data_IF_069459272867
#
_entry.id   IF_069459272867
#
_cell.length_a   1.000
_cell.length_b   1.000
_cell.length_c   1.000
_cell.angle_alpha   90.00
_cell.angle_beta   90.00
_cell.angle_gamma   90.00
#
_symmetry.space_group_name_H-M   'P 1'
#
loop_
_entity.id
_entity.type
_entity.pdbx_description
1 polymer ?
#
# COMPACT_ATOMS: atom_id res chain seq x y z
N UNK A 1 41.35 -3.49 -11.71
CA UNK A 1 42.49 -3.30 -10.98
C UNK A 1 43.28 -1.75 -12.06
N UNK A 2 42.71 -0.81 -11.73
CA UNK A 2 42.83 0.26 -11.86
C UNK A 2 44.39 0.79 -11.48
N UNK A 3 45.55 1.43 -12.54
CA UNK A 3 46.59 2.00 -11.90
C UNK A 3 46.42 3.32 -11.30
N UNK A 4 46.95 3.79 -10.29
CA UNK A 4 46.64 5.05 -9.84
C UNK A 4 47.40 6.11 -10.44
N UNK A 5 46.50 7.03 -10.82
CA UNK A 5 47.40 8.50 -11.49
C UNK A 5 48.65 8.82 -10.64
N UNK A 6 49.51 9.69 -11.06
CA UNK A 6 50.25 10.47 -11.25
C UNK A 6 49.98 11.11 -9.75
N UNK A 7 49.69 11.57 -8.83
CA UNK A 7 49.51 12.63 -7.87
C UNK A 7 50.43 13.93 -8.32
N UNK A 8 49.77 15.09 -8.22
CA UNK A 8 49.72 16.44 -8.57
C UNK A 8 51.03 17.22 -7.46
N UNK A 9 52.20 17.42 -7.58
CA UNK A 9 53.19 17.92 -7.11
C UNK A 9 53.28 19.51 -6.72
N UNK A 10 53.22 19.63 -5.62
CA UNK A 10 52.98 21.07 -5.33
C UNK A 10 51.56 21.44 -4.55
N UNK A 11 50.45 20.34 -3.83
CA UNK A 11 49.45 20.40 -3.27
C UNK A 11 49.47 19.92 -2.84
N UNK A 12 48.77 21.01 -0.94
CA UNK A 12 48.48 20.42 -0.08
C UNK A 12 48.05 19.07 0.38
N UNK A 13 48.49 18.14 0.57
CA UNK A 13 48.10 16.71 1.13
C UNK A 13 48.26 16.21 -0.50
N UNK A 14 48.50 16.32 -1.59
CA UNK A 14 48.56 16.00 -2.95
C UNK A 14 47.62 15.62 -3.52
N UNK A 15 46.21 16.72 -3.11
CA UNK A 15 44.93 17.02 -4.26
C UNK A 15 44.77 18.36 -4.41
N UNK A 16 44.22 18.09 -5.38
CA UNK A 16 44.07 19.58 -6.70
C UNK A 16 42.96 20.33 -5.86
N UNK A 17 42.96 21.35 -5.54
CA UNK A 17 42.15 22.42 -5.31
C UNK A 17 40.62 21.95 -5.53
N UNK A 18 39.98 21.32 -6.84
CA UNK A 18 38.76 21.18 -7.25
C UNK A 18 37.84 19.70 -6.81
N UNK A 19 39.35 18.91 -6.31
CA UNK A 19 39.26 17.85 -5.48
C UNK A 19 38.55 18.29 -4.16
N UNK A 20 39.43 19.11 -3.68
CA UNK A 20 38.68 19.80 -2.24
C UNK A 20 37.59 20.15 -2.02
N UNK A 21 37.04 21.15 -3.32
CA UNK A 21 35.70 21.34 -3.41
C UNK A 21 34.58 20.60 -3.95
N UNK A 22 35.13 19.66 -4.57
CA UNK A 22 34.22 18.59 -4.12
C UNK A 22 34.17 17.72 -3.51
N UNK A 23 34.82 17.29 -2.97
CA UNK A 23 34.86 16.64 -1.61
C UNK A 23 34.20 17.27 0.03
N UNK A 24 34.18 18.88 -0.56
CA UNK A 24 33.70 19.18 1.05
C UNK A 24 32.34 19.43 0.40
N UNK A 25 32.64 20.09 -1.05
CA UNK A 25 30.88 20.47 -1.22
C UNK A 25 29.71 18.96 -1.07
N UNK A 26 30.34 17.74 -1.05
CA UNK A 26 29.62 16.66 -0.74
C UNK A 26 29.17 16.56 0.64
N UNK A 27 29.89 16.80 1.47
CA UNK A 27 30.01 16.16 2.76
C UNK A 27 29.12 17.24 3.28
N UNK A 28 29.37 18.62 3.31
CA UNK A 28 28.89 19.61 3.84
C UNK A 28 27.50 19.47 3.58
N UNK A 29 26.98 19.38 2.14
CA UNK A 29 25.39 18.99 1.74
C UNK A 29 24.71 18.03 2.67
N UNK A 30 25.72 16.53 3.12
CA UNK A 30 25.43 15.76 4.10
C UNK A 30 24.62 16.14 5.36
N UNK A 31 25.29 17.19 5.87
CA UNK A 31 24.99 17.55 7.29
C UNK A 31 23.67 18.59 7.04
N UNK A 32 23.36 19.61 5.91
CA UNK A 32 21.90 20.40 6.06
C UNK A 32 21.30 19.23 5.38
N UNK A 33 20.96 17.63 4.42
CA UNK A 33 20.29 16.94 4.02
C UNK A 33 19.63 16.13 5.77
N UNK A 34 20.96 15.95 6.72
CA UNK A 34 20.56 15.24 8.15
C UNK A 34 19.46 16.19 8.61
N UNK A 35 20.00 17.57 8.82
CA UNK A 35 18.64 17.99 9.80
C UNK A 35 17.41 18.44 8.94
N UNK A 36 17.29 17.91 7.37
CA UNK A 36 16.03 18.26 6.77
C UNK A 36 15.35 17.16 6.83
N UNK A 37 15.95 15.82 7.04
CA UNK A 37 15.58 14.20 7.08
C UNK A 37 15.52 13.96 8.53
N UNK A 38 15.47 15.17 10.01
CA UNK A 38 15.48 14.83 11.37
C UNK A 38 14.40 14.35 11.48
N UNK A 39 13.69 14.17 13.36
CA UNK A 39 12.53 14.04 13.81
C UNK A 39 11.53 13.59 13.47
N UNK A 40 11.53 13.50 11.91
CA UNK A 40 9.60 12.92 11.88
C UNK A 40 9.77 13.42 9.75
N UNK A 41 11.28 13.40 9.36
CA UNK A 41 11.06 13.51 7.44
C UNK A 41 10.13 12.67 7.10
N UNK A 42 10.08 10.98 6.87
CA UNK A 42 9.35 10.55 6.47
C UNK A 42 7.69 10.31 7.17
N UNK A 43 7.52 10.92 8.36
CA UNK A 43 6.27 11.09 8.65
C UNK A 43 5.47 12.45 8.57
N UNK A 44 6.18 13.25 8.38
CA UNK A 44 5.60 15.07 7.37
C UNK A 44 5.42 14.72 6.32
N UNK A 45 3.69 14.85 6.58
CA UNK A 45 2.90 15.31 4.93
C UNK A 45 3.40 16.50 3.63
N UNK A 46 3.55 16.41 3.19
CA UNK A 46 3.78 17.52 2.04
C UNK A 46 2.80 18.49 1.84
N UNK A 47 3.77 19.76 2.14
CA UNK A 47 3.31 20.73 2.19
C UNK A 47 2.00 21.48 1.40
N UNK A 48 1.33 20.28 0.33
CA UNK A 48 0.49 20.42 -0.60
C UNK A 48 -0.93 20.05 0.15
N UNK A 49 -0.90 19.57 1.16
CA UNK A 49 -1.82 19.38 2.30
C UNK A 49 -1.96 20.19 3.22
N UNK A 50 -2.76 21.09 3.63
CA UNK A 50 -3.10 22.21 4.55
C UNK A 50 -2.17 22.34 5.64
N UNK A 51 -1.05 21.41 5.86
CA UNK A 51 -0.27 21.49 7.12
C UNK A 51 -1.00 21.40 8.36
N UNK A 52 -2.20 21.62 8.87
CA UNK A 52 -3.49 21.61 9.49
C UNK A 52 -3.71 19.57 9.84
N UNK A 53 -4.17 19.04 8.84
CA UNK A 53 -4.55 17.18 8.73
C UNK A 53 -2.94 16.77 9.31
N UNK A 54 -3.49 15.75 9.96
CA UNK A 54 -2.73 14.79 10.29
C UNK A 54 -2.58 13.80 8.98
N UNK A 55 -0.95 13.19 8.57
CA UNK A 55 -0.97 12.21 7.81
C UNK A 55 -2.20 10.80 7.81
N UNK A 56 -3.02 11.04 6.44
CA UNK A 56 -4.36 9.85 6.47
C UNK A 56 -3.30 8.77 5.63
N UNK A 57 -3.55 7.80 6.02
CA UNK A 57 -2.90 6.50 5.08
C UNK A 57 -4.26 6.49 3.80
N UNK A 58 -3.54 6.82 2.91
CA UNK A 58 -4.81 6.75 1.47
C UNK A 58 -5.55 5.19 1.50
N UNK A 59 -5.53 4.40 1.97
CA UNK A 59 -5.53 2.72 1.88
C UNK A 59 -6.04 2.61 3.86
N UNK A 60 -6.56 3.22 4.22
CA UNK A 60 -7.27 3.57 5.54
C UNK A 60 -8.61 3.10 4.83
N UNK A 61 -9.31 2.38 5.86
CA UNK A 61 -10.61 1.29 5.87
C UNK A 61 -11.76 3.25 6.24
N UNK A 62 -12.58 3.43 4.56
CA UNK A 62 -13.05 4.80 4.73
C UNK A 62 -14.37 4.52 5.74
N UNK A 63 -15.09 5.22 6.67
CA UNK A 63 -16.48 5.26 7.68
C UNK A 63 -17.47 5.28 6.68
N UNK A 64 -18.24 4.09 7.13
CA UNK A 64 -19.44 3.99 6.30
C UNK A 64 -20.40 5.57 6.72
N UNK A 65 -21.34 5.66 5.66
CA UNK A 65 -21.90 7.01 5.36
C UNK A 65 -22.76 6.39 7.08
N UNK A 66 -23.56 5.53 6.99
CA UNK A 66 -24.15 4.96 8.40
C UNK A 66 -23.90 4.32 9.42
N UNK A 67 -24.02 4.80 10.79
CA UNK A 67 -23.76 3.19 11.88
C UNK A 67 -24.29 2.17 11.63
N UNK A 68 -23.15 0.95 11.55
CA UNK A 68 -23.88 -0.23 11.20
C UNK A 68 -24.32 -0.42 12.32
N UNK A 69 -25.43 -1.11 12.54
CA UNK A 69 -26.60 -2.25 13.65
C UNK A 69 -26.10 -3.18 13.44
N UNK A 70 -25.70 -3.74 12.70
CA UNK A 70 -24.82 -5.10 12.99
C UNK A 70 -23.17 -5.33 13.04
N UNK A 71 -22.89 -6.12 14.63
CA UNK A 71 -21.76 -6.36 14.71
C UNK A 71 -20.67 -7.33 14.00
N UNK A 72 -21.49 -8.37 13.47
CA UNK A 72 -20.71 -9.21 12.65
C UNK A 72 -22.25 -9.78 11.59
N UNK A 73 -22.06 -10.30 10.77
CA UNK A 73 -22.53 -10.69 9.29
C UNK A 73 -22.19 -12.14 8.74
N UNK A 74 -22.17 -13.49 9.23
CA UNK A 74 -21.84 -14.54 8.98
C UNK A 74 -22.53 -15.09 8.26
N UNK A 75 -22.03 -15.07 6.86
CA UNK A 75 -23.07 -15.52 5.70
C UNK A 75 -22.32 -16.61 5.27
N UNK A 76 -23.15 -18.22 5.31
CA UNK A 76 -23.10 -19.52 5.24
C UNK A 76 -23.13 -19.83 4.21
N UNK A 77 -23.08 -20.24 3.10
CA UNK A 77 -22.91 -20.72 2.03
C UNK A 77 -22.97 -21.78 1.74
N UNK A 78 -24.12 -22.39 2.29
CA UNK A 78 -24.30 -24.31 1.94
C UNK A 78 -24.68 -24.98 0.72
N UNK A 79 -23.73 -25.54 0.26
CA UNK A 79 -23.67 -25.89 -1.54
C UNK A 79 -24.63 -26.97 -1.04
N UNK A 80 -25.93 -27.15 -1.66
CA UNK A 80 -27.03 -28.48 -1.59
C UNK A 80 -28.49 -28.74 -0.89
N UNK A 81 -28.47 -26.59 -0.37
CA UNK A 81 -29.55 -26.88 0.40
C UNK A 81 -31.08 -26.95 -0.44
N UNK A 82 -31.99 -27.38 0.33
CA UNK A 82 -33.25 -27.76 -0.57
C UNK A 82 -33.76 -26.29 -0.95
N UNK A 83 -34.07 -25.97 -2.28
CA UNK A 83 -34.26 -24.80 -2.60
C UNK A 83 -35.57 -24.46 -2.18
N UNK A 84 -35.59 -22.63 -1.70
CA UNK A 84 -36.86 -22.36 -1.24
C UNK A 84 -38.39 -22.98 -2.07
N UNK A 85 -37.87 -22.73 -2.97
CA UNK A 85 -38.57 -23.83 -4.30
C UNK A 85 -39.20 -24.92 -3.99
N UNK A 86 -38.96 -25.92 -3.86
CA UNK A 86 -38.60 -27.03 -3.64
C UNK A 86 -39.02 -27.66 -2.27
N UNK A 87 -38.92 -26.99 -0.98
CA UNK A 87 -38.98 -27.17 0.19
C UNK A 87 -40.80 -26.93 0.96
N UNK A 88 -41.12 -26.04 0.44
CA UNK A 88 -42.34 -25.22 0.94
C UNK A 88 -43.62 -25.50 -0.08
N UNK A 89 -43.31 -25.62 -1.11
CA UNK A 89 -44.04 -25.46 -2.45
C UNK A 89 -44.47 -26.82 -2.67
N UNK A 90 -45.79 -27.87 -2.30
CA UNK A 90 -46.74 -28.73 -2.56
C UNK A 90 -46.64 -28.78 -3.65
N UNK A 91 -46.52 -29.40 -4.72
CA UNK A 91 -46.88 -30.15 -6.50
C UNK A 91 -47.20 -31.57 -6.26
N UNK A 92 -48.62 -31.71 -6.24
CA UNK A 92 -48.85 -32.83 -6.74
C UNK A 92 -48.99 -33.73 -7.85
N UNK A 93 -48.71 -32.71 -8.80
CA UNK A 93 -48.81 -33.11 -9.72
C UNK A 93 -47.26 -33.32 -10.30
N UNK A 94 -46.38 -33.48 -9.32
CA UNK A 94 -45.21 -33.61 -9.42
C UNK A 94 -44.64 -35.19 -9.75
N UNK A 95 -45.46 -35.59 -8.55
CA UNK A 95 -45.25 -37.01 -8.20
C UNK A 95 -45.40 -38.43 -9.08
N UNK A 96 -46.35 -37.66 -10.14
CA UNK A 96 -46.37 -38.61 -11.27
C UNK A 96 -45.54 -38.53 -12.60
N UNK A 97 -44.48 -37.45 -12.36
CA UNK A 97 -43.71 -37.25 -13.36
C UNK A 97 -41.96 -37.61 -12.88
N UNK A 98 -42.33 -38.03 -11.22
CA UNK A 98 -40.94 -38.92 -11.06
C UNK A 98 -40.36 -39.90 -11.81
N UNK A 99 -39.05 -39.70 -12.19
CA UNK A 99 -38.34 -40.50 -13.15
C UNK A 99 -38.51 -40.59 -14.72
N UNK A 100 -39.01 -39.53 -14.98
CA UNK A 100 -39.28 -39.34 -16.82
C UNK A 100 -38.49 -38.47 -17.66
N UNK A 101 -37.65 -38.83 -17.89
CA UNK A 101 -37.13 -37.96 -19.33
C UNK A 101 -37.52 -36.74 -19.69
N UNK A 102 -37.11 -35.75 -19.38
CA UNK A 102 -37.96 -34.43 -20.30
C UNK A 102 -37.26 -34.43 -21.75
N UNK A 103 -38.11 -34.72 -22.82
CA UNK A 103 -37.58 -34.83 -23.75
C UNK A 103 -37.39 -32.96 -24.89
N UNK A 104 -36.16 -32.46 -24.72
CA UNK A 104 -35.82 -31.59 -25.30
C UNK A 104 -36.10 -31.57 -26.82
#
# INVERSE_FOLDING_TARGET
MSTPEPKPRGTFCGQTRREFFWEAGGSFTGLALSGLLDGNFFARQTRAADGVTGYQNPLAAKPPMFAPKAKSVIFLFMYGGPSHVDTFDYKPALYPLDGKIIKV
#
